data_IF_584620305823
#
_entry.id   IF_584620305823
#
_cell.length_a   1.000
_cell.length_b   1.000
_cell.length_c   1.000
_cell.angle_alpha   90.00
_cell.angle_beta   90.00
_cell.angle_gamma   90.00
#
_symmetry.space_group_name_H-M   'P 1'
#
loop_
_entity.id
_entity.type
_entity.pdbx_description
1 polymer ?
#
# COMPACT_ATOMS: atom_id res chain seq x y z
N UNK A 1 2.83 -1.15 -12.50
CA UNK A 1 2.79 0.36 -13.00
C UNK A 1 1.48 0.67 -12.64
N UNK A 2 0.55 -0.22 -12.66
CA UNK A 2 -1.03 -0.15 -12.01
C UNK A 2 -1.42 0.55 -10.78
N UNK A 3 -1.34 0.63 -9.75
CA UNK A 3 -1.40 1.24 -8.91
C UNK A 3 -1.11 2.78 -8.67
N UNK A 4 0.04 3.06 -9.74
CA UNK A 4 -0.01 4.68 -9.15
C UNK A 4 -1.17 5.32 -10.69
N UNK A 5 -1.32 4.24 -11.68
CA UNK A 5 -2.11 4.87 -12.29
C UNK A 5 -3.71 5.01 -12.36
N UNK A 6 -4.17 3.56 -11.00
CA UNK A 6 -5.50 3.81 -10.14
C UNK A 6 -5.70 4.69 -9.78
N UNK A 7 -4.18 5.29 -8.80
CA UNK A 7 -4.52 6.71 -7.91
C UNK A 7 -4.38 7.93 -8.94
N UNK A 8 -4.14 7.65 -9.67
CA UNK A 8 -4.62 9.06 -11.09
C UNK A 8 -5.95 9.08 -11.37
N UNK A 9 -6.38 7.93 -11.30
CA UNK A 9 -7.99 7.98 -11.59
C UNK A 9 -8.89 8.14 -10.71
N UNK A 10 -8.22 8.25 -8.99
CA UNK A 10 -8.83 8.38 -8.04
C UNK A 10 -8.80 9.70 -7.57
N UNK A 11 -7.72 10.54 -7.38
CA UNK A 11 -7.41 11.80 -7.17
C UNK A 11 -6.74 12.28 -8.69
N UNK A 12 -7.75 13.35 -8.56
CA UNK A 12 -8.10 14.13 -9.84
C UNK A 12 -6.85 15.27 -10.22
N UNK A 13 -5.74 15.37 -8.91
CA UNK A 13 -4.36 15.99 -8.90
C UNK A 13 -3.37 14.75 -9.70
N UNK A 14 -2.75 15.04 -10.36
CA UNK A 14 -1.54 14.46 -10.86
C UNK A 14 -0.49 14.51 -10.48
N UNK A 15 -0.14 16.58 -9.67
CA UNK A 15 0.78 16.44 -9.03
C UNK A 15 0.91 16.17 -7.54
N UNK A 16 -0.35 15.91 -6.83
CA UNK A 16 -0.43 15.08 -5.45
C UNK A 16 0.05 13.57 -5.65
N UNK A 17 -0.43 12.56 -6.86
CA UNK A 17 0.04 11.38 -6.89
C UNK A 17 1.80 11.56 -7.32
N UNK A 18 2.14 12.33 -7.74
CA UNK A 18 3.73 12.29 -8.22
C UNK A 18 4.36 12.52 -6.94
N UNK A 19 3.97 13.80 -6.00
CA UNK A 19 4.64 13.88 -4.77
C UNK A 19 4.31 12.74 -3.50
N UNK A 20 3.24 12.54 -4.25
CA UNK A 20 2.97 10.46 -2.95
C UNK A 20 3.99 9.75 -3.40
N UNK A 21 4.24 9.20 -4.69
CA UNK A 21 5.05 8.79 -5.57
C UNK A 21 6.45 8.50 -5.45
N UNK A 22 6.81 10.10 -5.11
CA UNK A 22 8.26 10.62 -4.95
C UNK A 22 8.68 10.94 -3.43
N UNK A 23 8.05 11.49 -2.82
CA UNK A 23 7.88 12.07 -1.61
C UNK A 23 7.06 12.48 -0.53
N UNK A 24 6.22 11.25 0.23
CA UNK A 24 4.99 11.34 0.39
C UNK A 24 5.08 12.71 1.91
N UNK A 25 5.92 12.25 2.65
CA UNK A 25 6.21 13.42 3.75
C UNK A 25 6.29 14.68 3.55
N UNK A 26 6.75 15.35 2.21
CA UNK A 26 6.82 16.42 1.87
C UNK A 26 5.27 16.46 0.87
N UNK A 27 4.00 15.72 0.55
CA UNK A 27 2.90 15.71 -0.50
C UNK A 27 1.89 16.79 0.81
N UNK A 28 0.92 17.39 -0.01
CA UNK A 28 0.23 18.10 0.70
C UNK A 28 -0.86 17.53 1.27
N UNK A 29 -0.92 16.51 1.86
CA UNK A 29 -2.02 15.38 2.70
C UNK A 29 -1.88 15.71 3.80
N UNK A 30 -3.44 15.28 4.63
CA UNK A 30 -3.75 15.53 6.29
C UNK A 30 -2.83 14.71 6.58
N UNK A 31 -2.89 15.11 8.13
CA UNK A 31 -1.42 14.32 8.84
C UNK A 31 -1.99 13.08 9.45
N UNK A 32 -3.38 12.47 9.20
CA UNK A 32 -3.62 10.70 9.45
C UNK A 32 -3.38 10.46 8.34
N UNK A 33 -3.80 10.85 7.16
CA UNK A 33 -2.77 9.91 5.80
C UNK A 33 -1.77 9.82 5.62
N UNK A 34 -0.55 10.93 6.02
CA UNK A 34 0.88 10.92 6.26
C UNK A 34 0.81 9.58 7.32
N UNK A 35 0.19 9.31 8.44
CA UNK A 35 0.62 9.00 9.60
C UNK A 35 0.14 7.10 9.30
N UNK A 36 -0.44 6.84 8.09
CA UNK A 36 -1.25 5.54 7.50
C UNK A 36 -0.13 5.32 6.61
N UNK A 37 0.54 6.30 5.93
CA UNK A 37 1.51 5.97 5.21
C UNK A 37 2.83 5.04 5.85
N UNK A 38 3.18 6.45 6.51
CA UNK A 38 4.53 5.73 7.80
C UNK A 38 4.37 4.71 7.89
N UNK A 39 3.24 4.35 8.79
CA UNK A 39 2.75 2.76 8.93
C UNK A 39 3.48 1.94 7.82
N UNK A 40 2.52 1.90 6.85
CA UNK A 40 2.48 1.20 5.84
C UNK A 40 3.76 1.03 5.32
N UNK A 41 4.70 2.17 5.56
CA UNK A 41 6.41 1.84 4.31
C UNK A 41 7.14 1.07 6.33
N UNK A 42 6.65 1.14 7.58
CA UNK A 42 7.44 0.23 8.49
C UNK A 42 6.62 -1.45 8.07
N UNK A 43 5.80 -1.33 7.64
CA UNK A 43 5.11 -2.82 7.60
C UNK A 43 6.05 -3.25 6.65
N UNK A 44 5.99 -2.66 5.38
CA UNK A 44 6.73 -2.65 3.79
C UNK A 44 8.19 -3.33 4.20
N UNK A 45 8.98 -2.59 4.95
CA UNK A 45 10.07 -2.59 5.07
C UNK A 45 10.49 -3.44 6.36
N UNK A 46 9.69 -3.48 7.20
CA UNK A 46 10.64 -3.82 8.71
C UNK A 46 9.26 -4.32 9.31
N UNK A 47 8.11 -5.27 9.12
CA UNK A 47 7.10 -5.58 9.74
C UNK A 47 7.36 -6.30 11.24
N UNK A 48 8.99 -6.76 10.85
CA UNK A 48 8.94 -7.95 12.55
C UNK A 48 9.72 -6.74 13.59
N UNK A 49 9.44 -5.56 13.00
CA UNK A 49 9.47 -3.97 14.40
C UNK A 49 8.48 -3.57 14.73
N UNK A 50 7.26 -3.73 13.99
CA UNK A 50 6.09 -3.24 14.17
C UNK A 50 5.94 -3.53 15.79
N UNK A 51 5.28 -2.53 16.99
CA UNK A 51 4.65 -2.76 17.95
C UNK A 51 3.69 -2.11 18.38
N UNK A 52 2.97 -2.44 19.59
CA UNK A 52 1.99 -1.62 20.23
C UNK A 52 1.75 -0.17 20.18
N UNK A 53 3.07 0.53 20.31
CA UNK A 53 3.09 1.81 20.06
C UNK A 53 2.88 2.44 18.80
N UNK A 54 3.06 1.75 17.76
CA UNK A 54 2.62 2.42 16.34
C UNK A 54 0.94 1.78 16.01
N UNK A 55 0.78 0.97 16.75
CA UNK A 55 -0.96 0.79 16.65
C UNK A 55 -1.47 2.28 17.49
N UNK A 56 -0.92 1.98 18.58
CA UNK A 56 -1.44 3.28 19.54
C UNK A 56 -1.36 4.54 18.62
N UNK A 57 -0.18 5.09 18.59
CA UNK A 57 0.12 6.10 17.21
C UNK A 57 -1.29 6.22 16.71
N UNK A 58 -1.64 5.67 15.74
CA UNK A 58 -2.74 5.73 14.70
C UNK A 58 -4.12 5.65 15.56
N UNK A 59 -4.18 5.50 16.78
CA UNK A 59 -5.42 5.32 17.50
C UNK A 59 -5.38 6.52 17.89
N UNK A 60 -4.14 7.81 17.79
CA UNK A 60 -4.46 8.56 18.44
C UNK A 60 -5.05 9.99 17.53
N UNK A 61 -4.95 9.41 15.94
CA UNK A 61 -5.74 9.50 14.95
C UNK A 61 -7.18 9.90 15.18
N UNK A 62 -7.79 8.89 15.82
CA UNK A 62 -8.98 8.42 15.89
C UNK A 62 -8.93 7.43 14.89
N UNK A 63 -8.37 6.74 14.39
CA UNK A 63 -8.50 5.23 13.70
C UNK A 63 -8.84 4.07 14.60
N UNK A 64 -9.96 3.19 14.27
CA UNK A 64 -10.56 2.37 14.81
C UNK A 64 -9.85 1.33 14.65
N UNK A 65 -10.27 -0.07 15.58
CA UNK A 65 -9.43 -0.97 15.70
C UNK A 65 -10.03 -2.17 14.15
N UNK A 66 -11.06 -1.86 13.73
CA UNK A 66 -11.34 -2.14 12.57
C UNK A 66 -11.19 -1.41 11.40
N UNK A 67 -10.28 -0.32 11.05
CA UNK A 67 -10.23 0.66 10.34
C UNK A 67 -8.26 -0.05 10.16
N UNK A 68 -7.79 -0.02 11.35
CA UNK A 68 -6.59 -0.48 11.64
C UNK A 68 -6.04 -1.90 10.80
N UNK A 69 -6.83 -3.17 11.57
CA UNK A 69 -6.95 -4.33 11.03
C UNK A 69 -6.76 -4.09 9.24
N UNK A 70 -7.76 -3.50 8.89
CA UNK A 70 -8.08 -3.26 6.75
C UNK A 70 -6.76 -2.53 6.62
N UNK A 71 -5.86 -1.65 7.06
CA UNK A 71 -5.11 -0.91 6.73
C UNK A 71 -3.31 -2.18 7.01
N UNK A 72 -3.63 -2.95 7.62
CA UNK A 72 -2.60 -3.60 7.97
C UNK A 72 -2.88 -5.32 6.40
N UNK A 73 -4.24 -5.21 6.66
CA UNK A 73 -4.62 -6.71 5.81
C UNK A 73 -3.86 -5.65 4.18
N UNK A 74 -4.32 -4.50 4.45
CA UNK A 74 -4.24 -4.33 2.51
C UNK A 74 -2.17 -4.05 2.08
N UNK A 75 -1.80 -3.02 3.06
CA UNK A 75 -0.21 -3.31 3.01
C UNK A 75 0.15 -4.63 3.43
N UNK A 76 -0.33 -5.42 4.29
CA UNK A 76 0.15 -6.79 3.73
C UNK A 76 0.02 -7.60 2.88
N UNK A 77 -1.10 -7.53 1.99
CA UNK A 77 -1.48 -8.32 0.83
C UNK A 77 -0.66 -7.56 -0.12
N UNK A 78 -0.83 -6.50 -0.66
CA UNK A 78 0.47 -5.71 -1.27
C UNK A 78 1.72 -6.41 -1.62
N UNK A 79 2.00 -6.44 0.20
CA UNK A 79 3.68 -6.81 0.57
C UNK A 79 3.80 -8.16 -0.04
N UNK A 80 2.85 -9.17 0.21
CA UNK A 80 3.03 -10.78 -0.39
C UNK A 80 2.90 -10.92 -1.60
N UNK A 81 2.08 -9.63 -2.24
CA UNK A 81 2.20 -10.00 -3.86
C UNK A 81 3.65 -9.99 -4.83
N UNK A 82 3.80 -8.39 -3.93
CA UNK A 82 5.13 -8.18 -4.68
C UNK A 82 6.13 -8.44 -4.18
N UNK A 83 6.23 -9.65 -3.02
CA UNK A 83 7.36 -10.36 -3.12
C UNK A 83 7.14 -12.29 -4.02
N UNK A 84 6.02 -11.90 -4.21
CA UNK A 84 5.99 -13.19 -4.90
C UNK A 84 6.52 -13.16 -6.49
N UNK A 85 5.99 -11.84 -7.18
CA UNK A 85 6.42 -11.17 -8.32
C UNK A 85 7.83 -11.19 -8.46
N UNK A 86 8.22 -10.40 -7.06
CA UNK A 86 9.85 -10.23 -7.23
C UNK A 86 10.69 -11.52 -7.37
N UNK A 87 10.22 -12.21 -6.47
CA UNK A 87 10.80 -14.03 -6.33
C UNK A 87 11.05 -14.47 -8.33
N UNK A 88 9.56 -14.75 -8.59
CA UNK A 88 9.34 -15.05 -9.97
C UNK A 88 9.92 -14.28 -11.15
N UNK A 89 10.78 -12.93 -10.56
CA UNK A 89 11.26 -11.97 -12.28
C UNK A 89 9.87 -12.04 -12.77
N UNK A 90 8.91 -12.07 -12.07
CA UNK A 90 7.40 -11.15 -13.59
C UNK A 90 7.10 -9.81 -13.01
N UNK A 91 6.90 -9.05 -13.80
CA UNK A 91 6.21 -8.15 -13.94
C UNK A 91 5.25 -8.58 -12.87
N UNK A 92 4.15 -7.40 -12.03
CA UNK A 92 3.06 -7.98 -11.31
C UNK A 92 1.75 -8.12 -12.08
N UNK A 93 1.72 -6.88 -13.39
CA UNK A 93 0.76 -7.00 -14.23
C UNK A 93 0.76 -8.24 -14.99
N UNK A 94 1.91 -9.10 -15.51
CA UNK A 94 2.06 -10.08 -16.28
C UNK A 94 1.85 -11.15 -15.10
N UNK A 95 1.74 -11.35 -13.71
CA UNK A 95 1.37 -12.68 -13.27
C UNK A 95 -0.41 -12.44 -12.51
N UNK A 96 -0.56 -11.13 -12.46
CA UNK A 96 -2.23 -10.81 -12.44
C UNK A 96 -2.80 -11.52 -13.59
N UNK A 97 -2.58 -10.85 -14.63
CA UNK A 97 -3.18 -11.09 -16.22
C UNK A 97 -2.44 -12.85 -16.37
N UNK A 98 -1.58 -12.99 -15.87
CA UNK A 98 -1.18 -14.73 -16.58
C UNK A 98 -2.06 -15.19 -15.96
N UNK A 99 -2.71 -15.25 -14.67
CA UNK A 99 -3.55 -16.28 -14.37
C UNK A 99 -5.27 -16.25 -14.73
N UNK A 100 -5.61 -14.94 -15.11
CA UNK A 100 -6.76 -15.05 -15.27
C UNK A 100 -6.83 -15.45 -16.85
N UNK A 101 -6.35 -15.63 -17.84
CA UNK A 101 -5.87 -16.56 -18.82
C UNK A 101 -5.53 -18.17 -19.10
N UNK A 102 -5.44 -17.99 -17.85
CA UNK A 102 -4.94 -20.16 -17.68
C UNK A 102 -6.55 -20.54 -17.11
N UNK A 103 -7.22 -19.27 -16.38
CA UNK A 103 -8.59 -20.26 -15.88
C UNK A 103 -9.62 -20.05 -16.64
N UNK A 104 -9.54 -19.56 -17.82
CA UNK A 104 -10.48 -19.31 -19.18
C UNK A 104 -10.32 -20.49 -20.07
N UNK A 105 -9.58 -21.80 -19.41
CA UNK A 105 -9.30 -22.85 -20.46
C UNK A 105 -9.39 -24.40 -20.05
N UNK A 106 -10.17 -23.99 -18.53
CA UNK A 106 -10.29 -25.40 -18.24
C UNK A 106 -11.65 -25.47 -18.30
#
# INVERSE_FOLDING_TARGET
>A
MVHADELRDQLTDDTLVDNLLTDFDTANIDDTTKAILQFAVKVTESAHTVTAADLDHLRNFGITDETLFAIVEIVGFFCYINRLASAFGVELDDFIEGNYRNESKG
#
